data_IF_176805097375
#
_entry.id   IF_176805097375
#
_cell.length_a   1.000
_cell.length_b   1.000
_cell.length_c   1.000
_cell.angle_alpha   90.00
_cell.angle_beta   90.00
_cell.angle_gamma   90.00
#
_symmetry.space_group_name_H-M   'P 1'
#
loop_
_entity.id
_entity.type
_entity.pdbx_description
1 polymer ?
#
# COMPACT_ATOMS: atom_id res chain seq x y z
N UNK A 1 -3.05 -4.08 24.09
CA UNK A 1 -3.78 -4.01 22.78
C UNK A 1 -3.11 -4.71 22.34
N UNK A 2 -2.73 -5.90 21.54
CA UNK A 2 -1.66 -6.97 20.49
C UNK A 2 -2.26 -6.15 19.05
N UNK A 3 -0.92 -5.21 18.69
CA UNK A 3 -0.92 -5.13 17.71
C UNK A 3 -1.02 -5.93 16.53
N UNK A 4 -2.74 -5.92 16.04
CA UNK A 4 -3.29 -6.97 15.07
C UNK A 4 -2.44 -6.82 13.51
N UNK A 5 -1.72 -7.55 13.13
CA UNK A 5 -0.35 -7.56 12.06
C UNK A 5 -1.74 -7.15 11.42
N UNK A 6 -1.41 -5.81 10.24
CA UNK A 6 -1.54 -5.27 9.45
C UNK A 6 -1.91 -5.95 8.00
N UNK A 7 -2.77 -6.55 7.66
CA UNK A 7 -3.46 -6.66 6.68
C UNK A 7 -2.09 -6.07 5.00
N UNK A 8 -1.52 -6.95 4.27
CA UNK A 8 -0.45 -6.43 3.28
C UNK A 8 -0.60 -6.82 2.07
N UNK A 9 -0.78 -6.02 1.26
CA UNK A 9 -1.31 -5.95 -0.12
C UNK A 9 -0.23 -5.31 -0.93
N UNK A 10 0.26 -6.62 -1.36
CA UNK A 10 1.94 -6.13 -1.89
C UNK A 10 1.32 -6.11 -3.59
N UNK A 11 1.80 -4.85 -4.15
CA UNK A 11 1.40 -4.58 -5.89
C UNK A 11 2.47 -4.79 -6.45
N UNK A 12 1.88 -4.77 -7.84
CA UNK A 12 3.16 -5.56 -8.49
C UNK A 12 2.65 -4.35 -10.21
N UNK A 13 3.93 -5.02 -11.14
CA UNK A 13 4.07 -4.29 -12.27
C UNK A 13 2.59 -4.45 -13.12
N UNK A 14 1.80 -6.07 -12.65
CA UNK A 14 1.24 -6.56 -13.85
C UNK A 14 -0.05 -5.31 -14.29
N UNK A 15 -0.92 -5.31 -15.44
CA UNK A 15 -1.61 -4.74 -15.62
C UNK A 15 -2.59 -5.43 -14.85
N UNK A 16 -3.47 -4.51 -14.00
CA UNK A 16 -4.68 -5.22 -12.88
C UNK A 16 -5.84 -3.86 -12.82
N UNK A 17 -6.45 -3.79 -12.76
CA UNK A 17 -8.08 -2.76 -12.81
C UNK A 17 -7.40 -2.08 -11.27
N UNK A 18 -6.74 -0.93 -11.22
CA UNK A 18 -7.17 -0.35 -9.76
C UNK A 18 -7.95 -0.42 -8.74
N UNK A 19 -9.21 -0.57 -9.37
CA UNK A 19 -10.55 -0.98 -8.73
C UNK A 19 -10.32 -2.26 -8.15
N UNK A 20 -9.63 -3.61 -8.43
CA UNK A 20 -9.51 -4.54 -7.52
C UNK A 20 -8.83 -4.23 -5.84
N UNK A 21 -7.59 -3.62 -6.11
CA UNK A 21 -6.93 -3.29 -5.18
C UNK A 21 -7.95 -2.61 -4.29
N UNK A 22 -8.81 -1.60 -4.82
CA UNK A 22 -9.58 -0.63 -3.86
C UNK A 22 -10.54 -1.32 -3.04
N UNK A 23 -11.15 -2.40 -3.94
CA UNK A 23 -12.03 -3.07 -2.89
C UNK A 23 -11.28 -3.99 -2.51
N UNK A 24 -10.08 -4.68 -2.29
CA UNK A 24 -9.84 -5.35 -1.18
C UNK A 24 -9.27 -4.73 0.27
N UNK A 25 -8.82 -3.64 -0.40
CA UNK A 25 -8.15 -2.60 0.18
C UNK A 25 -9.67 -2.32 1.46
N UNK A 26 -10.77 -1.43 0.99
CA UNK A 26 -11.85 -1.51 1.78
C UNK A 26 -12.35 -2.45 3.11
N UNK A 27 -12.17 -4.00 2.01
CA UNK A 27 -12.82 -5.12 2.85
C UNK A 27 -12.33 -5.80 3.67
N UNK A 28 -10.68 -5.38 3.43
CA UNK A 28 -9.55 -5.49 4.45
C UNK A 28 -9.38 -4.56 5.75
N UNK A 29 -9.90 -3.63 5.71
CA UNK A 29 -9.87 -2.14 6.24
C UNK A 29 -10.93 -2.61 7.71
N UNK A 30 -11.86 -3.07 7.44
CA UNK A 30 -12.91 -2.97 8.07
C UNK A 30 -12.24 -4.67 9.70
N UNK A 31 -11.75 -5.00 9.12
CA UNK A 31 -10.56 -5.96 9.84
C UNK A 31 -9.32 -5.35 10.55
N UNK A 32 -9.10 -4.16 10.53
CA UNK A 32 -7.70 -3.41 11.22
C UNK A 32 -7.41 -2.57 9.78
N UNK A 33 -5.73 -2.48 10.36
CA UNK A 33 -5.05 -1.88 9.28
C UNK A 33 -4.43 -2.75 7.85
N UNK A 34 -4.55 -1.89 7.19
CA UNK A 34 -3.81 -2.16 5.47
C UNK A 34 -2.81 -1.54 5.40
N UNK A 35 -1.32 -2.63 5.27
CA UNK A 35 0.05 -1.96 4.74
C UNK A 35 -0.14 -2.37 3.01
N UNK A 36 -0.44 -0.91 2.30
CA UNK A 36 0.06 -1.33 0.96
C UNK A 36 1.26 -1.42 0.21
N UNK A 37 2.09 -1.99 0.25
CA UNK A 37 3.24 -2.31 -0.56
C UNK A 37 3.72 -2.31 -1.96
N UNK A 38 4.60 -1.38 -2.46
CA UNK A 38 4.92 -1.13 -3.26
C UNK A 38 6.22 -0.92 -4.01
N UNK A 39 6.73 -1.48 -5.13
CA UNK A 39 8.57 -1.51 -5.07
C UNK A 39 8.43 -0.49 -6.46
N UNK A 40 9.07 0.62 -7.04
CA UNK A 40 10.04 0.47 -8.13
C UNK A 40 8.60 1.27 -8.62
N UNK A 41 8.49 0.48 -10.05
CA UNK A 41 7.78 0.83 -10.97
C UNK A 41 6.26 0.54 -10.55
N UNK A 42 6.14 -0.52 -9.41
CA UNK A 42 4.66 -0.32 -8.79
C UNK A 42 4.23 0.85 -8.23
N UNK A 43 5.05 1.98 -7.57
CA UNK A 43 5.06 2.70 -6.75
C UNK A 43 3.97 3.87 -7.29
N UNK A 44 3.68 4.16 -8.32
CA UNK A 44 2.92 5.23 -9.09
C UNK A 44 0.85 4.48 -8.54
N UNK A 45 1.30 2.96 -9.04
CA UNK A 45 -0.03 2.02 -8.75
C UNK A 45 -0.44 2.03 -7.50
N UNK A 46 0.38 2.31 -6.31
CA UNK A 46 0.21 2.32 -4.84
C UNK A 46 -0.29 3.68 -4.44
N UNK A 47 0.07 4.81 -5.15
CA UNK A 47 -0.66 6.42 -5.36
C UNK A 47 -2.06 6.23 -5.57
N UNK A 48 -2.00 5.55 -7.13
CA UNK A 48 -3.29 5.55 -7.35
C UNK A 48 -4.37 5.15 -6.88
N UNK A 49 -4.56 3.89 -6.09
CA UNK A 49 -4.96 3.41 -5.03
C UNK A 49 -5.39 4.22 -3.53
N UNK A 50 -4.07 4.87 -3.13
CA UNK A 50 -4.69 5.40 -2.12
C UNK A 50 -5.58 6.97 -2.52
N UNK A 51 -5.23 7.52 -3.73
CA UNK A 51 -5.89 8.93 -4.26
C UNK A 51 -7.54 8.45 -3.86
N UNK A 52 -8.08 6.67 -5.02
CA UNK A 52 -9.36 6.37 -4.77
C UNK A 52 -9.51 6.02 -3.74
N UNK A 53 -9.62 5.61 -2.51
CA UNK A 53 -9.21 5.55 -1.30
C UNK A 53 -9.78 6.41 -0.76
N UNK A 54 -9.22 7.55 -0.92
CA UNK A 54 -9.15 9.04 -0.31
C UNK A 54 -10.83 9.68 -0.68
N UNK A 55 -10.71 9.49 -1.71
CA UNK A 55 -11.88 9.91 -2.53
C UNK A 55 -13.43 9.38 -2.12
N UNK A 56 -13.32 7.37 -1.59
CA UNK A 56 -14.41 6.76 -1.20
C UNK A 56 -14.40 6.84 0.34
N UNK A 57 -13.25 7.08 1.29
CA UNK A 57 -13.34 7.37 2.42
C UNK A 57 -13.34 8.74 2.99
N UNK A 58 -14.41 9.07 3.27
CA UNK A 58 -14.09 10.61 4.25
C UNK A 58 -13.24 10.27 5.48
N UNK A 59 -12.22 10.89 5.56
CA UNK A 59 -11.09 11.52 6.57
C UNK A 59 -10.59 10.41 6.78
N UNK A 60 -10.18 9.33 5.85
CA UNK A 60 -9.35 8.30 5.43
C UNK A 60 -7.99 8.90 6.38
N UNK A 61 -7.30 7.80 7.57
CA UNK A 61 -6.17 7.92 8.39
C UNK A 61 -5.44 7.33 7.27
N UNK A 62 -4.42 7.95 7.02
CA UNK A 62 -2.93 7.25 6.23
C UNK A 62 -1.89 7.87 6.80
N UNK A 63 -0.63 6.90 6.74
CA UNK A 63 0.85 7.25 6.58
C UNK A 63 1.32 6.48 5.42
N UNK A 64 2.84 7.44 5.26
CA UNK A 64 3.68 6.95 4.23
C UNK A 64 5.55 6.62 4.87
N UNK A 65 5.33 5.46 4.97
CA UNK A 65 6.79 4.91 4.58
C UNK A 65 7.67 4.86 3.98
N UNK A 66 8.71 5.41 3.58
CA UNK A 66 9.96 4.87 1.97
C UNK A 66 10.73 4.19 2.64
N UNK A 67 11.10 3.11 1.85
CA UNK A 67 12.53 2.34 2.63
C UNK A 67 12.90 2.01 1.01
N UNK A 68 14.53 2.32 1.70
CA UNK A 68 15.67 2.27 0.38
C UNK A 68 16.03 0.71 0.68
N UNK A 69 15.83 -0.30 0.32
CA UNK A 69 16.16 -1.56 0.19
C UNK A 69 17.14 -1.62 -0.77
N UNK A 70 18.81 -2.52 -0.02
CA UNK A 70 19.94 -2.77 -0.50
C UNK A 70 19.66 -4.14 -1.32
N UNK A 71 20.17 -3.49 -2.48
CA UNK A 71 20.11 -4.29 -3.84
C UNK A 71 21.22 -5.64 -3.43
N UNK A 72 20.36 -6.51 -3.28
CA UNK A 72 21.63 -8.04 -3.31
C UNK A 72 21.46 -9.11 -4.09
N UNK A 73 21.74 -8.35 -5.28
CA UNK A 73 21.75 -8.83 -6.54
C UNK A 73 23.04 -8.15 -7.27
N UNK A 74 23.75 -8.89 -8.70
CA UNK A 74 24.53 -8.35 -9.31
C UNK A 74 24.24 -6.86 -10.02
N UNK A 75 22.94 -6.27 -10.08
CA UNK A 75 22.32 -5.06 -10.11
C UNK A 75 22.43 -4.53 -9.48
N UNK A 76 23.31 -3.39 -9.15
CA UNK A 76 23.56 -2.68 -7.62
C UNK A 76 22.27 -1.63 -7.25
N UNK A 77 21.40 -1.72 -8.27
CA UNK A 77 20.52 -0.63 -8.19
C UNK A 77 19.54 -0.54 -6.75
N UNK A 78 19.61 0.27 -6.22
CA UNK A 78 18.63 0.16 -4.78
C UNK A 78 17.12 0.37 -5.25
N UNK A 79 16.77 -0.56 -4.52
CA UNK A 79 15.47 -0.87 -4.40
C UNK A 79 14.61 -0.14 -3.95
N UNK A 80 13.76 1.14 -3.87
CA UNK A 80 12.79 1.59 -3.60
C UNK A 80 10.92 1.35 -3.27
N UNK A 81 11.02 0.94 -2.12
CA UNK A 81 9.94 0.22 -1.87
C UNK A 81 8.88 1.51 -0.85
N UNK A 82 7.79 1.41 -0.98
CA UNK A 82 6.86 2.05 -0.19
C UNK A 82 5.94 1.44 0.71
N UNK A 83 5.33 1.66 1.70
CA UNK A 83 4.62 1.59 2.36
C UNK A 83 3.54 2.35 2.56
N UNK A 84 1.81 2.15 2.13
CA UNK A 84 1.17 3.09 2.81
C UNK A 84 0.20 2.76 3.66
N UNK A 85 0.25 2.99 5.01
CA UNK A 85 -0.48 2.13 6.21
C UNK A 85 -2.00 3.19 5.88
N UNK A 86 -3.34 2.38 5.74
CA UNK A 86 -4.44 3.03 5.45
C UNK A 86 -5.35 2.44 6.86
N UNK A 87 -6.37 2.81 7.40
CA UNK A 87 -7.67 2.55 8.23
C UNK A 87 -8.47 3.51 8.30
N UNK A 88 -9.58 3.17 8.12
CA UNK A 88 -10.81 4.02 9.35
C UNK A 88 -10.18 4.80 9.73
N UNK A 89 -10.91 5.59 9.94
CA UNK A 89 -10.71 7.28 11.05
C UNK A 89 -11.63 6.27 12.39
N UNK A 90 -10.98 5.50 13.79
CA UNK A 90 -11.60 5.62 14.87
C UNK A 90 -12.38 6.84 15.24
#
# INVERSE_FOLDING_TARGET
MNPKTPYKLLLDTKPSKIQKHVNDCLEKMIMGEVEIIARNYAIPKAFSVLEVLKTKVPNLNYSIKYNNLEATGPDRRQLLEINISVSFKS
#
